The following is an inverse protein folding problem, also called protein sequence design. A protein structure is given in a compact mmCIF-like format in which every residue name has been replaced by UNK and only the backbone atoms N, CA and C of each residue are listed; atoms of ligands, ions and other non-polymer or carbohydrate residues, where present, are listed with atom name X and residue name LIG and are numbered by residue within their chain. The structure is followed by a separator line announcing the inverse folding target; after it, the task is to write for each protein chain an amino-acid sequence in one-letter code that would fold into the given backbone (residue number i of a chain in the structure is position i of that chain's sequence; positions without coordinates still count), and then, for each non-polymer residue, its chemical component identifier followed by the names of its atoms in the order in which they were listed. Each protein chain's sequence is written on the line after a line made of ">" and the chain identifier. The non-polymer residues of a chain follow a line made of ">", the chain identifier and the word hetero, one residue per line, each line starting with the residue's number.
data_IF_590284834861
#
_entry.id   IF_590284834861
#
_cell.length_a   1.000
_cell.length_b   1.000
_cell.length_c   1.000
_cell.angle_alpha   90.00
_cell.angle_beta   90.00
_cell.angle_gamma   90.00
#
_symmetry.space_group_name_H-M   'P 1'
#
loop_
_entity.id
_entity.type
_entity.pdbx_description
1 polymer ?
#
# COMPACT_ATOMS: atom_id res chain seq x y z
N UNK A 1 10.87 -11.28 7.98
CA UNK A 1 10.06 -10.81 6.60
C UNK A 1 10.66 -9.18 7.00
N UNK A 2 11.25 -8.77 5.40
CA UNK A 2 12.06 -7.30 5.57
C UNK A 2 10.73 -6.43 4.43
N UNK A 3 10.63 -5.16 4.93
CA UNK A 3 10.16 -4.11 4.06
C UNK A 3 10.91 -3.56 3.04
N UNK A 4 9.63 -4.32 1.92
CA UNK A 4 10.88 -3.72 0.49
C UNK A 4 10.06 -2.58 -0.16
N UNK A 5 9.12 -2.03 0.44
CA UNK A 5 7.82 -0.26 -0.52
C UNK A 5 7.21 -0.54 0.54
N UNK A 6 6.56 0.58 0.52
CA UNK A 6 5.45 1.32 1.19
C UNK A 6 4.47 2.12 0.48
N UNK A 7 3.37 1.78 1.07
CA UNK A 7 2.18 2.42 0.49
C UNK A 7 2.27 3.40 1.29
N UNK A 8 2.01 4.84 0.31
CA UNK A 8 2.04 6.01 0.76
C UNK A 8 0.96 7.11 0.03
N UNK A 9 0.08 7.10 0.67
CA UNK A 9 -1.12 8.39 0.20
C UNK A 9 -0.73 9.90 0.83
N UNK A 10 -1.27 11.28 0.03
CA UNK A 10 -1.04 12.48 0.44
C UNK A 10 -2.27 12.99 0.86
N UNK A 11 -2.30 13.84 1.68
CA UNK A 11 -3.18 14.54 2.51
C UNK A 11 -2.98 16.03 2.34
N UNK A 12 -4.07 16.52 1.08
CA UNK A 12 -4.26 17.69 0.55
C UNK A 12 -4.60 18.08 1.51
N UNK A 13 -5.50 17.81 2.49
CA UNK A 13 -5.51 19.17 3.67
C UNK A 13 -4.63 19.62 4.51
N UNK A 14 -3.44 19.16 5.12
CA UNK A 14 -2.55 19.12 5.63
C UNK A 14 -0.99 20.10 5.36
N UNK A 15 -1.48 19.78 4.26
CA UNK A 15 0.12 20.58 3.26
C UNK A 15 1.32 19.45 2.90
N UNK A 16 0.65 18.44 1.65
CA UNK A 16 1.07 18.26 1.22
C UNK A 16 1.92 16.33 1.48
N UNK A 17 2.01 16.65 2.89
CA UNK A 17 2.45 15.55 3.93
C UNK A 17 1.92 13.81 3.34
N UNK A 18 3.50 13.34 3.04
CA UNK A 18 3.00 11.77 2.61
C UNK A 18 3.03 10.98 4.01
N UNK A 19 1.44 10.74 3.95
CA UNK A 19 1.38 9.38 5.22
C UNK A 19 1.45 8.00 4.43
N UNK A 20 2.46 6.77 5.20
CA UNK A 20 2.31 5.63 5.20
C UNK A 20 1.01 5.01 5.62
N UNK A 21 0.43 4.02 4.82
CA UNK A 21 -1.01 3.59 5.33
C UNK A 21 -0.47 1.86 5.02
N UNK A 22 0.21 1.35 4.53
CA UNK A 22 0.33 0.28 4.61
C UNK A 22 2.48 0.06 4.18
N UNK A 23 2.44 -1.44 4.29
CA UNK A 23 3.92 -1.69 3.81
C UNK A 23 3.94 -3.20 2.90
N UNK A 24 4.84 -3.20 2.15
CA UNK A 24 5.16 -4.64 1.00
C UNK A 24 6.53 -5.39 2.03
N UNK A 25 6.05 -6.33 2.36
CA UNK A 25 7.17 -6.81 3.47
C UNK A 25 7.01 -8.36 1.90
N UNK A 26 8.47 -8.54 1.69
CA UNK A 26 8.56 -9.95 0.66
C UNK A 26 8.86 -11.25 2.15
N UNK A 27 7.98 -12.26 1.39
CA UNK A 27 8.15 -13.62 2.34
C UNK A 27 9.86 -13.87 2.24
N UNK A 28 10.82 -14.67 2.86
CA UNK A 28 11.56 -15.34 2.88
C UNK A 28 11.80 -16.42 2.03
N UNK A 29 12.82 -16.45 0.90
CA UNK A 29 13.14 -17.42 -0.11
C UNK A 29 11.72 -17.72 -0.86
N UNK A 30 11.03 -16.10 -1.19
CA UNK A 30 9.96 -16.44 -2.04
C UNK A 30 9.98 -15.20 -2.95
N UNK A 31 9.60 -15.29 -4.11
CA UNK A 31 9.30 -13.96 -4.92
C UNK A 31 7.45 -13.46 -4.85
N UNK A 32 7.37 -13.90 -3.55
CA UNK A 32 5.82 -13.27 -2.60
C UNK A 32 5.66 -12.18 -2.39
N UNK A 33 4.92 -10.92 -2.56
CA UNK A 33 5.19 -9.86 -1.96
C UNK A 33 3.99 -9.61 -0.93
N UNK A 34 3.60 -9.41 0.51
CA UNK A 34 2.43 -9.37 0.86
C UNK A 34 2.38 -7.76 1.07
N UNK A 35 1.31 -7.21 0.92
CA UNK A 35 0.76 -5.90 1.28
C UNK A 35 0.29 -6.45 2.72
N UNK A 36 0.42 -4.96 3.86
CA UNK A 36 0.21 -5.42 5.19
C UNK A 36 -0.30 -3.62 5.21
N UNK A 37 -1.49 -3.77 5.95
CA UNK A 37 -1.93 -2.15 6.73
C UNK A 37 -0.90 -1.91 7.06
N UNK A 38 -0.78 -0.58 7.93
CA UNK A 38 0.28 0.01 8.94
C UNK A 38 -0.51 -0.66 10.74
N UNK A 39 -1.55 -1.17 10.41
CA UNK A 39 -2.35 -2.20 11.59
C UNK A 39 -1.60 -3.54 11.57
N UNK A 40 -1.03 -4.14 11.05
CA UNK A 40 -0.22 -5.70 10.54
C UNK A 40 -1.20 -6.07 9.62
N UNK A 41 -3.00 -5.79 9.43
CA UNK A 41 -3.51 -6.72 8.84
C UNK A 41 -2.64 -6.78 7.25
N UNK A 42 -3.29 -8.40 6.55
CA UNK A 42 -2.95 -8.47 5.51
C UNK A 42 -3.89 -8.19 4.31
N UNK A 43 -3.44 -7.30 3.55
CA UNK A 43 -4.69 -6.89 2.58
C UNK A 43 -4.16 -7.79 1.39
N UNK A 44 -3.31 -7.75 0.61
CA UNK A 44 -2.97 -8.44 -0.35
C UNK A 44 -1.85 -9.43 0.15
N UNK A 45 -1.34 -10.77 -1.27
CA UNK A 45 -0.56 -11.58 -1.38
C UNK A 45 -0.18 -12.12 -2.41
N UNK A 46 0.72 -11.68 -3.43
CA UNK A 46 0.47 -11.66 -4.83
C UNK A 46 2.63 -11.61 -5.12
N UNK A 47 3.04 -12.90 -6.00
CA UNK A 47 3.91 -12.43 -6.65
C UNK A 47 4.27 -12.03 -8.00
N UNK A 48 2.81 -10.95 -8.38
CA UNK A 48 2.63 -9.81 -9.26
C UNK A 48 2.96 -8.25 -8.67
N UNK A 49 3.66 -7.62 -8.91
CA UNK A 49 3.95 -6.19 -8.40
C UNK A 49 2.28 -5.18 -8.74
N UNK A 50 2.08 -5.82 -9.50
CA UNK A 50 0.70 -4.48 -10.23
C UNK A 50 -0.71 -5.06 -10.03
N UNK A 51 -0.93 -6.46 -9.50
CA UNK A 51 -1.31 -6.79 -8.20
C UNK A 51 -1.57 -6.32 -7.28
N UNK A 52 -0.65 -6.43 -6.18
CA UNK A 52 0.14 -5.64 -4.71
C UNK A 52 -0.67 -3.84 -4.80
N UNK A 53 0.09 -3.39 -6.20
CA UNK A 53 -0.69 -2.27 -6.54
C UNK A 53 -1.60 -1.68 -6.47
N UNK A 54 -2.42 -2.80 -7.25
CA UNK A 54 -4.21 -2.10 -7.77
C UNK A 54 -5.05 -2.56 -6.08
N UNK A 55 -4.62 -3.72 -5.74
CA UNK A 55 -4.62 -3.49 -4.41
C UNK A 55 -4.51 -2.74 -3.15
N UNK A 56 -3.48 -2.13 -3.11
CA UNK A 56 -2.99 -0.84 -2.61
C UNK A 56 -3.61 0.44 -2.95
N UNK A 57 -3.99 0.60 -4.44
CA UNK A 57 -5.08 1.52 -4.35
C UNK A 57 -6.28 1.09 -4.00
N UNK A 58 -6.29 0.14 -4.47
CA UNK A 58 -8.58 -0.23 -3.57
C UNK A 58 -8.21 0.36 -2.11
N UNK A 59 -7.52 -0.46 -1.51
CA UNK A 59 -7.35 -0.13 0.25
C UNK A 59 -7.12 1.52 0.25
N UNK A 60 -6.25 2.37 -0.30
CA UNK A 60 -6.27 4.02 -0.23
C UNK A 60 -7.97 4.19 -0.24
N UNK A 61 -8.78 3.52 -1.19
CA UNK A 61 -9.68 4.50 -1.83
C UNK A 61 -10.82 3.84 -0.13
N UNK A 62 -10.47 2.93 0.03
CA UNK A 62 -11.43 2.02 1.18
C UNK A 62 -11.47 2.92 2.37
N UNK A 63 -10.19 3.71 2.60
CA UNK A 63 -9.61 4.40 3.63
C UNK A 63 -10.31 5.85 3.27
N UNK A 64 -10.80 6.24 2.59
CA UNK A 64 -11.06 7.83 1.83
C UNK A 64 -9.95 8.09 1.30
N UNK A 65 -9.15 7.97 1.00
CA UNK A 65 -7.86 8.32 0.43
C UNK A 65 -8.25 8.48 -1.30
N UNK A 66 -9.08 9.47 -1.97
CA UNK A 66 -9.26 9.75 -3.46
C UNK A 66 -7.72 9.91 -4.06
N UNK A 67 -7.71 9.45 -5.36
CA UNK A 67 -6.86 9.62 -6.40
C UNK A 67 -7.42 11.18 -7.06
N UNK A 68 -6.82 12.30 -6.81
CA UNK A 68 -6.88 13.33 -7.37
C UNK A 68 -6.22 13.68 -8.46
N UNK A 69 -5.81 12.69 -9.11
CA UNK A 69 -5.12 12.46 -10.43
C UNK A 69 -6.09 12.60 -11.14
N UNK A 70 -7.52 12.30 -11.31
CA UNK A 70 -8.32 11.83 -11.94
C UNK A 70 -9.99 12.70 -11.69
N UNK A 71 -9.91 14.16 -11.07
CA UNK A 71 -11.20 15.03 -10.78
C UNK A 71 -10.87 16.12 -11.60
#
# INVERSE_FOLDING_TARGET
>A
MNTIMTLQVRELKTGWNALTIGKVERAPRSRTMILKGIDGKQICKSTNIETVAAAGRRYAQEQGYTDAAYA
#
